data_IF_850009568512
#
_entry.id   IF_850009568512
#
_cell.length_a   1.000
_cell.length_b   1.000
_cell.length_c   1.000
_cell.angle_alpha   90.00
_cell.angle_beta   90.00
_cell.angle_gamma   90.00
#
_symmetry.space_group_name_H-M   'P 1'
#
loop_
_entity.id
_entity.type
_entity.pdbx_description
1 polymer ?
#
# COMPACT_ATOMS: atom_id res chain seq x y z
N UNK A 1 -27.42 0.05 -6.22
CA UNK A 1 -28.46 0.72 -6.27
C UNK A 1 -27.49 2.02 -5.88
N UNK A 2 -27.62 3.35 -6.78
CA UNK A 2 -26.82 4.47 -6.24
C UNK A 2 -27.38 5.30 -4.55
N UNK A 3 -28.32 4.75 -4.87
CA UNK A 3 -29.21 5.81 -3.14
C UNK A 3 -28.79 4.34 -1.81
N UNK A 4 -28.22 3.42 -2.27
CA UNK A 4 -27.88 2.52 -1.09
C UNK A 4 -27.03 3.14 0.40
N UNK A 5 -27.21 3.50 1.14
CA UNK A 5 -26.11 4.05 2.04
C UNK A 5 -25.66 2.63 3.11
N UNK A 6 -24.47 2.82 3.32
CA UNK A 6 -24.24 1.46 4.16
C UNK A 6 -22.97 2.68 5.30
N UNK A 7 -23.59 2.37 6.80
CA UNK A 7 -22.76 2.74 7.70
C UNK A 7 -22.18 1.40 8.56
N UNK A 8 -21.10 1.87 8.55
CA UNK A 8 -19.20 0.97 9.06
C UNK A 8 -19.06 1.57 9.73
N UNK A 9 -18.79 0.40 11.20
CA UNK A 9 -18.59 0.67 11.75
C UNK A 9 -16.56 0.55 12.63
N UNK A 10 -15.67 1.36 11.85
CA UNK A 10 -14.67 0.59 11.70
C UNK A 10 -13.81 0.07 12.96
N UNK A 11 -13.23 -0.60 12.57
CA UNK A 11 -12.60 -1.53 13.28
C UNK A 11 -13.72 -2.52 14.86
N UNK A 12 -14.70 -2.46 14.57
CA UNK A 12 -15.79 -3.03 15.74
C UNK A 12 -15.38 -4.71 16.31
N UNK A 13 -15.14 -5.23 15.07
CA UNK A 13 -14.73 -6.21 15.02
C UNK A 13 -13.46 -6.81 15.27
N UNK A 14 -12.31 -6.00 15.48
CA UNK A 14 -11.04 -6.01 15.48
C UNK A 14 -9.98 -5.26 16.83
N UNK A 15 -11.26 -4.91 16.77
CA UNK A 15 -10.38 -3.71 18.81
C UNK A 15 -9.82 -2.83 18.16
N UNK A 16 -10.13 -1.88 17.52
CA UNK A 16 -9.36 -0.33 17.47
C UNK A 16 -8.48 -0.59 16.01
N UNK A 17 -7.85 1.15 15.60
CA UNK A 17 -7.42 1.08 14.52
C UNK A 17 -5.85 0.38 14.86
N UNK A 18 -5.21 0.13 15.42
CA UNK A 18 -3.68 -0.50 15.69
C UNK A 18 -4.10 -2.10 16.26
N UNK A 19 -3.73 -2.82 16.57
CA UNK A 19 -3.33 -4.15 17.23
C UNK A 19 -2.31 -4.88 16.00
N UNK A 20 -2.38 -5.51 17.14
CA UNK A 20 -1.40 -7.49 16.22
C UNK A 20 -1.71 -7.50 15.18
N UNK A 21 -3.16 -8.16 15.06
CA UNK A 21 -3.42 -8.46 13.86
C UNK A 21 -3.36 -7.75 12.37
N UNK A 22 -3.55 -6.62 12.71
CA UNK A 22 -3.92 -5.56 11.96
C UNK A 22 -2.22 -5.05 11.08
N UNK A 23 -1.83 -5.12 11.98
CA UNK A 23 -0.08 -4.91 11.81
C UNK A 23 0.39 -5.80 11.09
N UNK A 24 0.20 -7.46 11.67
CA UNK A 24 0.85 -8.49 10.73
C UNK A 24 0.12 -8.25 9.44
N UNK A 25 -0.86 -8.17 9.23
CA UNK A 25 -1.78 -8.25 8.10
C UNK A 25 -1.36 -7.47 7.03
N UNK A 26 -1.05 -5.81 7.82
CA UNK A 26 -0.92 -4.83 6.77
C UNK A 26 0.51 -4.38 6.43
N UNK A 27 1.24 -5.12 6.93
CA UNK A 27 2.77 -5.81 6.70
C UNK A 27 2.83 -6.57 5.82
N UNK A 28 1.97 -7.78 5.85
CA UNK A 28 1.74 -9.08 4.77
C UNK A 28 0.96 -8.47 3.34
N UNK A 29 -0.01 -7.60 3.52
CA UNK A 29 -0.68 -7.40 2.34
C UNK A 29 0.30 -6.38 1.62
N UNK A 30 0.84 -5.69 2.38
CA UNK A 30 1.19 -4.06 1.44
C UNK A 30 2.63 -4.83 0.62
N UNK A 31 3.58 -5.12 0.85
CA UNK A 31 4.91 -6.12 0.40
C UNK A 31 3.88 -6.64 -0.75
N UNK A 32 2.75 -7.84 -0.47
CA UNK A 32 2.52 -8.82 -1.62
C UNK A 32 2.09 -8.22 -2.75
N UNK A 33 0.80 -7.01 -2.19
CA UNK A 33 0.11 -6.32 -3.49
C UNK A 33 1.09 -5.83 -4.38
N UNK A 34 1.96 -5.03 -4.01
CA UNK A 34 2.78 -4.57 -5.04
C UNK A 34 3.50 -5.44 -6.27
N UNK A 35 4.20 -6.94 -5.31
CA UNK A 35 4.56 -8.23 -5.64
C UNK A 35 4.03 -8.87 -6.85
N UNK A 36 2.62 -9.14 -6.36
CA UNK A 36 1.09 -9.57 -7.39
C UNK A 36 1.46 -9.13 -8.37
N UNK A 37 0.74 -7.52 -8.25
CA UNK A 37 0.11 -6.55 -9.03
C UNK A 37 1.27 -5.94 -10.26
N UNK A 38 2.71 -5.99 -10.10
CA UNK A 38 3.30 -5.14 -10.84
C UNK A 38 4.37 -6.71 -11.65
N UNK A 39 4.97 -6.52 -13.09
CA UNK A 39 5.82 -7.55 -13.83
C UNK A 39 6.72 -7.01 -12.94
N UNK A 40 8.07 -7.76 -12.91
CA UNK A 40 8.93 -8.02 -12.02
C UNK A 40 9.75 -6.57 -12.56
N UNK A 41 10.62 -6.24 -13.37
CA UNK A 41 10.98 -4.91 -14.29
C UNK A 41 10.54 -4.03 -13.42
N UNK A 42 8.77 -3.50 -14.05
CA UNK A 42 8.13 -2.86 -12.80
C UNK A 42 8.31 -2.45 -11.33
N UNK A 43 8.27 -3.84 -10.75
CA UNK A 43 8.27 -3.82 -9.42
C UNK A 43 9.46 -3.21 -8.89
N UNK A 44 10.87 -4.03 -9.76
CA UNK A 44 12.54 -3.20 -8.99
C UNK A 44 12.44 -1.74 -9.43
N UNK A 45 11.92 -1.29 -10.63
CA UNK A 45 12.26 0.35 -10.94
C UNK A 45 10.97 0.85 -10.00
N UNK A 46 10.34 0.44 -9.40
CA UNK A 46 9.39 1.20 -8.46
C UNK A 46 10.18 1.35 -6.90
N UNK A 47 10.70 -0.11 -6.37
CA UNK A 47 10.95 -0.44 -5.20
C UNK A 47 11.69 0.92 -4.51
N UNK A 48 12.06 1.94 -5.07
CA UNK A 48 12.47 2.76 -4.21
C UNK A 48 11.81 3.91 -3.52
N UNK A 49 10.46 3.86 -4.42
CA UNK A 49 9.33 4.59 -4.09
C UNK A 49 8.55 4.16 -3.28
N UNK A 50 8.20 2.58 -3.78
CA UNK A 50 7.74 1.84 -2.65
C UNK A 50 8.07 1.99 -0.87
N UNK A 51 9.60 1.90 -1.14
CA UNK A 51 10.03 2.10 0.24
C UNK A 51 10.29 3.75 0.69
N UNK A 52 10.05 4.78 0.50
CA UNK A 52 10.22 5.93 0.76
C UNK A 52 8.07 6.03 1.31
N UNK A 53 7.47 5.60 0.12
CA UNK A 53 6.40 5.07 0.55
C UNK A 53 5.90 4.55 1.62
N UNK A 54 6.37 3.94 1.85
CA UNK A 54 6.27 2.90 3.22
C UNK A 54 6.81 3.29 4.44
N UNK A 55 8.06 4.28 5.26
CA UNK A 55 8.29 4.89 5.73
C UNK A 55 6.74 5.90 6.93
N UNK A 56 6.24 6.35 6.18
CA UNK A 56 5.15 7.36 6.94
C UNK A 56 4.66 6.30 7.89
N UNK A 57 4.12 5.18 6.88
CA UNK A 57 3.30 4.23 7.75
C UNK A 57 4.02 3.15 8.51
N UNK A 58 5.50 2.99 8.45
CA UNK A 58 5.84 2.38 9.42
C UNK A 58 6.32 3.03 11.05
N UNK A 59 6.48 4.21 10.67
CA UNK A 59 6.89 5.48 11.45
C UNK A 59 5.15 5.56 12.67
N UNK A 60 3.98 5.47 11.76
CA UNK A 60 3.16 5.25 12.64
C UNK A 60 2.64 4.29 13.64
N UNK A 61 3.38 3.14 13.25
CA UNK A 61 2.88 1.64 13.79
C UNK A 61 4.48 1.69 14.79
N UNK A 62 5.34 2.29 14.34
CA UNK A 62 6.45 2.58 15.69
C UNK A 62 5.68 3.45 16.42
N UNK A 63 4.93 4.51 16.34
CA UNK A 63 4.40 5.45 17.57
C UNK A 63 3.48 4.88 18.27
N UNK A 64 2.98 3.94 17.77
CA UNK A 64 1.42 2.85 18.06
C UNK A 64 2.22 1.46 19.13
N UNK A 65 3.54 1.52 18.86
CA UNK A 65 4.07 0.41 19.87
C UNK A 65 4.06 -1.42 19.18
N UNK A 66 3.51 -1.04 17.23
CA UNK A 66 3.06 -2.06 16.76
C UNK A 66 4.40 -2.59 15.60
N UNK A 67 5.39 -2.06 15.72
CA UNK A 67 6.50 -1.83 14.63
C UNK A 67 6.82 -3.59 14.50
N UNK A 68 7.40 -4.24 15.47
CA UNK A 68 7.33 -5.78 15.83
C UNK A 68 6.76 -6.06 14.98
N UNK A 69 5.01 -6.07 15.11
CA UNK A 69 4.13 -7.00 14.06
C UNK A 69 4.10 -6.96 12.85
N UNK A 70 4.14 -5.28 12.21
CA UNK A 70 4.40 -4.51 11.43
C UNK A 70 5.42 -5.98 10.51
N UNK A 71 6.58 -5.71 10.81
CA UNK A 71 7.88 -6.30 10.41
C UNK A 71 7.60 -8.09 10.22
N UNK A 72 7.46 -8.40 11.13
CA UNK A 72 6.40 -9.92 11.09
C UNK A 72 5.84 -10.24 10.34
N UNK A 73 4.85 -9.40 9.63
CA UNK A 73 4.23 -9.13 8.69
C UNK A 73 4.91 -9.38 6.97
N UNK A 74 5.69 -8.42 6.74
CA UNK A 74 6.44 -8.08 6.09
C UNK A 74 7.87 -9.81 5.71
N UNK A 75 8.09 -9.86 6.87
CA UNK A 75 8.79 -11.16 6.75
C UNK A 75 8.47 -12.38 6.16
N UNK A 76 6.94 -12.37 6.46
CA UNK A 76 6.07 -13.14 6.76
C UNK A 76 5.47 -13.67 5.05
N UNK A 77 5.25 -11.96 4.20
CA UNK A 77 5.34 -11.82 2.65
C UNK A 77 5.95 -12.37 1.83
N UNK A 78 7.77 -12.21 2.31
CA UNK A 78 8.87 -12.66 1.81
C UNK A 78 8.95 -14.29 1.78
N UNK A 79 8.44 -15.40 2.65
CA UNK A 79 8.07 -16.90 2.74
C UNK A 79 6.87 -16.88 1.44
N UNK A 80 6.02 -16.68 1.42
CA UNK A 80 4.98 -16.28 0.20
C UNK A 80 5.49 -15.88 -0.92
N UNK A 81 6.03 -15.32 -1.54
CA UNK A 81 6.75 -14.86 -2.51
C UNK A 81 6.94 -15.46 -3.82
N UNK A 82 7.55 -16.80 -3.05
CA UNK A 82 7.56 -17.87 -4.20
C UNK A 82 6.10 -19.22 -4.83
N UNK A 83 4.95 -18.52 -3.87
CA UNK A 83 3.61 -19.02 -4.37
C UNK A 83 2.90 -17.84 -4.60
N UNK A 84 2.99 -17.36 -5.37
CA UNK A 84 2.39 -15.95 -5.74
C UNK A 84 2.68 -15.78 -7.15
N UNK A 85 1.76 -15.78 -8.24
CA UNK A 85 2.01 -16.10 -9.60
C UNK A 85 2.13 -14.61 -10.24
N UNK A 86 2.91 -14.51 -10.95
CA UNK A 86 2.80 -12.74 -11.28
C UNK A 86 2.67 -12.65 -12.98
N UNK A 87 2.07 -11.27 -13.09
CA UNK A 87 2.46 -11.31 -14.40
C UNK A 87 3.71 -10.89 -14.74
N UNK A 88 3.86 -11.36 -16.00
CA UNK A 88 4.94 -11.62 -16.62
C UNK A 88 4.83 -10.45 -17.81
N UNK A 89 6.02 -9.55 -17.93
CA UNK A 89 6.09 -8.75 -18.69
C UNK A 89 6.26 -8.85 -20.28
N UNK A 90 5.40 -7.95 -20.49
CA UNK A 90 5.23 -8.13 -22.12
C UNK A 90 5.26 -6.78 -22.74
N UNK A 91 6.44 -6.58 -23.84
CA UNK A 91 6.67 -5.66 -24.73
C UNK A 91 5.50 -4.85 -25.17
N UNK A 92 4.73 -5.37 -25.73
CA UNK A 92 3.01 -5.01 -26.52
C UNK A 92 2.51 -4.32 -25.39
N UNK A 93 2.85 -4.19 -23.87
CA UNK A 93 2.11 -3.72 -23.32
C UNK A 93 3.00 -2.39 -22.89
N UNK A 94 3.84 -1.84 -23.10
CA UNK A 94 4.72 -0.66 -22.99
C UNK A 94 3.98 0.59 -23.01
N UNK A 95 2.76 0.67 -23.90
CA UNK A 95 2.13 2.00 -23.26
C UNK A 95 1.62 1.80 -22.36
N UNK A 96 0.97 1.08 -21.98
CA UNK A 96 0.06 0.87 -20.80
C UNK A 96 1.31 1.23 -19.53
N UNK A 97 2.37 0.76 -19.52
CA UNK A 97 3.37 0.35 -17.88
C UNK A 97 3.20 2.18 -17.89
N UNK A 98 3.95 2.52 -19.00
CA UNK A 98 4.33 4.22 -19.44
C UNK A 98 3.05 4.73 -18.71
N UNK A 99 2.00 4.38 -19.12
CA UNK A 99 0.74 5.35 -18.83
C UNK A 99 0.68 5.01 -17.19
N UNK A 100 0.79 3.92 -16.67
CA UNK A 100 -0.01 3.69 -15.31
C UNK A 100 1.35 4.46 -14.46
N UNK A 101 3.07 4.76 -14.59
CA UNK A 101 3.82 4.93 -14.03
C UNK A 101 4.10 6.90 -14.31
N UNK A 102 3.23 7.06 -15.28
CA UNK A 102 2.45 8.65 -15.07
C UNK A 102 1.29 9.05 -14.08
N UNK A 103 0.53 8.04 -14.55
CA UNK A 103 -0.60 8.08 -13.31
C UNK A 103 -0.37 8.19 -11.24
N UNK A 104 0.47 7.14 -11.74
CA UNK A 104 1.13 7.07 -10.10
C UNK A 104 2.29 8.39 -9.77
N UNK A 105 2.77 8.90 -10.54
CA UNK A 105 3.75 10.29 -9.96
C UNK A 105 2.76 11.28 -10.17
N UNK A 106 1.27 11.36 -11.17
CA UNK A 106 0.97 12.39 -10.66
C UNK A 106 0.08 12.41 -9.19
N UNK A 107 0.08 11.13 -8.84
CA UNK A 107 -1.39 10.61 -7.91
C UNK A 107 -0.53 11.22 -6.67
N UNK A 108 0.64 11.12 -6.89
CA UNK A 108 1.67 11.91 -5.60
C UNK A 108 1.72 13.30 -5.32
N UNK A 109 1.12 13.88 -6.95
CA UNK A 109 1.42 15.33 -6.13
C UNK A 109 -0.12 15.35 -6.00
N UNK A 110 -0.96 15.11 -6.00
CA UNK A 110 -2.17 14.94 -6.03
C UNK A 110 -2.65 14.66 -4.26
N UNK A 111 -2.33 13.79 -3.95
CA UNK A 111 -2.15 13.23 -2.76
C UNK A 111 -1.14 14.28 -1.74
N UNK A 112 -0.55 14.93 -2.02
CA UNK A 112 0.35 16.22 -1.37
C UNK A 112 -0.59 17.30 -1.55
N UNK A 113 -0.73 17.81 -2.54
CA UNK A 113 -2.30 18.95 -2.23
C UNK A 113 -3.26 18.37 -1.90
N UNK A 114 -3.58 17.37 -1.90
CA UNK A 114 -5.07 16.73 -1.06
C UNK A 114 -4.44 16.58 0.77
N UNK A 115 -3.35 16.37 1.24
CA UNK A 115 -2.52 16.28 2.64
C UNK A 115 -2.76 17.64 2.96
N UNK A 116 -2.27 18.65 2.15
CA UNK A 116 -2.13 20.11 2.86
C UNK A 116 -3.51 20.92 2.91
N UNK A 117 -4.58 20.39 1.52
CA UNK A 117 -5.92 21.09 2.06
C UNK A 117 -6.29 20.84 3.09
N UNK A 118 -6.64 19.54 3.43
CA UNK A 118 -6.97 19.02 4.71
C UNK A 118 -6.46 19.63 6.08
N UNK A 119 -5.47 19.83 5.95
CA UNK A 119 -4.18 20.52 6.84
C UNK A 119 -4.40 21.91 7.50
N UNK A 120 -4.55 22.61 6.28
CA UNK A 120 -4.43 24.07 5.76
C UNK A 120 -6.20 24.26 6.33
N UNK A 121 -7.27 23.56 6.01
CA UNK A 121 -8.48 23.68 6.04
C UNK A 121 -9.44 24.49 5.01
N UNK A 122 -8.84 24.58 3.85
CA UNK A 122 -9.15 25.07 2.50
C UNK A 122 -10.24 24.54 2.12
N UNK A 123 -11.02 24.85 1.65
CA UNK A 123 -11.78 23.98 1.39
C UNK A 123 -12.22 24.05 -0.20
#
# INVERSE_FOLDING_TARGET
NPKAVCYHICSATTGGKYNTFKAIKSGQNTALLHYKNMPILMYILNLPFLILGYIPKYLAYIKNGYAGDLTKGLISAFKMVGKIDKPKFRLKNLPNYIWVEWQMIKNVFVYIDYRLRRRLKIK
#
